data_IF_306848446222
#
_entry.id   IF_306848446222
#
_cell.length_a   1.000
_cell.length_b   1.000
_cell.length_c   1.000
_cell.angle_alpha   90.00
_cell.angle_beta   90.00
_cell.angle_gamma   90.00
#
_symmetry.space_group_name_H-M   'P 1'
#
loop_
_entity.id
_entity.type
_entity.pdbx_description
1 polymer ?
#
# COMPACT_ATOMS: atom_id res chain seq x y z
N UNK A 1 42.45 -9.32 -3.41
CA UNK A 1 41.01 -8.76 -3.04
C UNK A 1 39.92 -8.96 -3.44
N UNK A 2 38.80 -9.21 -2.54
CA UNK A 2 37.64 -9.51 -2.43
C UNK A 2 37.17 -9.42 -3.78
N UNK A 3 36.49 -10.55 -4.24
CA UNK A 3 35.80 -10.36 -5.62
C UNK A 3 34.58 -9.42 -5.24
N UNK A 4 34.32 -9.36 -3.58
CA UNK A 4 32.75 -8.54 -3.87
C UNK A 4 32.98 -7.34 -3.97
N UNK A 5 34.32 -6.90 -3.79
CA UNK A 5 34.33 -5.52 -3.80
C UNK A 5 33.18 -4.84 -4.32
N UNK A 6 32.90 -5.28 -5.77
CA UNK A 6 31.90 -4.86 -6.51
C UNK A 6 30.97 -5.11 -6.25
N UNK A 7 30.54 -5.15 -4.75
CA UNK A 7 29.29 -4.93 -4.42
C UNK A 7 28.95 -4.15 -3.55
N UNK A 8 30.28 -3.19 -3.40
CA UNK A 8 29.85 -2.25 -2.02
C UNK A 8 28.65 -1.54 -2.07
N UNK A 9 27.82 -1.72 -3.31
CA UNK A 9 26.41 -1.00 -2.86
C UNK A 9 25.71 -1.50 -1.78
N UNK A 10 26.32 -2.55 -1.15
CA UNK A 10 25.35 -3.41 -0.03
C UNK A 10 25.33 -2.17 0.97
N UNK A 11 24.43 -1.81 1.70
CA UNK A 11 23.94 -1.05 2.57
C UNK A 11 24.27 -2.03 3.94
N UNK A 12 24.90 -0.92 4.81
CA UNK A 12 24.86 -1.57 6.36
C UNK A 12 24.30 -2.35 6.91
N UNK A 13 22.85 -1.64 6.69
CA UNK A 13 21.80 -2.45 6.96
C UNK A 13 20.40 -2.27 5.88
N UNK A 14 19.69 -3.64 6.29
CA UNK A 14 18.88 -4.16 5.05
C UNK A 14 17.53 -3.22 5.26
N UNK A 15 17.24 -2.79 4.47
CA UNK A 15 15.44 -2.26 4.15
C UNK A 15 14.32 -2.77 5.11
N UNK A 16 14.04 -2.22 5.78
CA UNK A 16 12.86 -2.39 6.46
C UNK A 16 11.49 -2.88 5.64
N UNK A 17 11.56 -2.56 4.92
CA UNK A 17 10.38 -2.97 3.56
C UNK A 17 10.50 -2.83 2.31
N UNK A 18 9.22 -2.98 1.93
CA UNK A 18 9.15 -1.97 0.32
C UNK A 18 7.31 -2.03 0.40
N UNK A 19 7.26 -1.42 -0.29
CA UNK A 19 5.48 -0.71 -1.03
C UNK A 19 4.65 -2.45 -0.87
N UNK A 20 3.92 -2.34 -0.32
CA UNK A 20 2.86 -3.58 -0.37
C UNK A 20 3.04 -4.96 0.25
N UNK A 21 4.44 -4.79 0.43
CA UNK A 21 4.69 -5.84 1.86
C UNK A 21 4.09 -5.49 3.26
N UNK A 22 3.71 -6.86 3.59
CA UNK A 22 2.91 -6.99 4.87
C UNK A 22 4.11 -6.76 6.06
N UNK A 23 3.62 -5.95 7.18
CA UNK A 23 4.97 -5.47 8.26
C UNK A 23 4.49 -6.82 8.91
N UNK A 24 3.23 -7.53 9.44
CA UNK A 24 3.08 -8.21 10.74
C UNK A 24 1.98 -9.11 10.09
N UNK A 25 2.29 -10.34 10.16
CA UNK A 25 0.89 -10.99 9.76
C UNK A 25 0.36 -12.23 11.21
N UNK A 26 1.02 -11.88 12.44
CA UNK A 26 0.82 -12.30 13.58
C UNK A 26 -0.66 -11.97 14.08
N UNK A 27 -1.09 -10.58 13.71
CA UNK A 27 -2.30 -9.93 14.45
C UNK A 27 -3.52 -10.30 14.03
N UNK A 28 -4.67 -9.68 14.02
CA UNK A 28 -5.72 -9.87 12.70
C UNK A 28 -5.52 -9.49 11.18
N UNK A 29 -5.80 -10.51 10.26
CA UNK A 29 -5.49 -10.01 8.98
C UNK A 29 -6.62 -10.76 8.27
N UNK A 30 -7.01 -9.76 7.23
CA UNK A 30 -7.82 -10.06 6.07
C UNK A 30 -7.35 -9.85 5.48
N UNK A 31 -7.48 -10.57 4.15
CA UNK A 31 -6.68 -10.54 2.37
C UNK A 31 -7.56 -11.07 1.83
N UNK A 32 -8.20 -10.26 0.40
CA UNK A 32 -9.15 -10.66 -0.35
C UNK A 32 -8.51 -10.86 -1.47
N UNK A 33 -9.42 -11.45 -2.40
CA UNK A 33 -8.31 -11.56 -3.74
C UNK A 33 -9.58 -10.70 -4.74
N UNK A 34 -9.28 -9.96 -5.44
CA UNK A 34 -9.72 -8.67 -5.89
C UNK A 34 -9.49 -9.23 -7.24
N UNK A 35 -10.37 -8.59 -8.56
CA UNK A 35 -9.79 -8.57 -10.11
C UNK A 35 -9.89 -6.83 -10.38
N UNK A 36 -8.69 -6.82 -10.84
CA UNK A 36 -8.45 -5.30 -10.99
C UNK A 36 -8.81 -4.67 -12.53
N UNK A 37 -9.60 -3.53 -12.06
CA UNK A 37 -10.47 -2.90 -13.06
C UNK A 37 -9.71 -1.45 -13.47
N UNK A 38 -9.49 -1.17 -15.25
CA UNK A 38 -10.01 0.42 -15.46
C UNK A 38 -8.51 0.51 -15.50
N UNK A 39 -7.18 0.16 -14.80
CA UNK A 39 -6.06 0.88 -14.89
C UNK A 39 -5.41 -0.04 -14.06
N UNK A 40 -3.61 -0.47 -14.26
CA UNK A 40 -2.78 -1.32 -13.46
C UNK A 40 -2.69 0.01 -12.35
N UNK A 41 -2.40 -1.38 -11.04
CA UNK A 41 -2.43 -0.41 -9.83
C UNK A 41 -1.51 -1.47 -9.35
N UNK A 42 -0.46 -0.38 -9.01
CA UNK A 42 1.07 -0.87 -7.93
C UNK A 42 0.63 -1.46 -6.93
N UNK A 43 1.77 -2.10 -6.19
CA UNK A 43 1.67 -2.41 -4.61
C UNK A 43 1.79 -1.60 -3.74
N UNK A 44 1.13 -1.64 -2.67
CA UNK A 44 0.68 -0.60 -1.58
C UNK A 44 -0.07 0.56 -1.80
N UNK A 45 -0.76 0.41 -3.08
CA UNK A 45 -1.91 1.47 -3.05
C UNK A 45 -3.38 0.80 -2.30
N UNK A 46 -3.64 2.03 -2.09
CA UNK A 46 -5.26 2.12 -1.29
C UNK A 46 -6.04 1.91 -2.63
N UNK A 47 -7.13 0.69 -2.92
CA UNK A 47 -7.94 0.40 -3.63
C UNK A 47 -9.29 1.03 -3.73
N UNK A 48 -10.52 1.28 -4.29
CA UNK A 48 -12.08 1.18 -3.95
C UNK A 48 -12.41 0.16 -4.53
N UNK A 49 -13.60 -0.38 -4.42
CA UNK A 49 -14.59 -0.97 -5.43
C UNK A 49 -14.43 -0.90 -6.31
N UNK A 50 -14.68 -1.72 -7.24
CA UNK A 50 -14.94 -1.77 -8.42
C UNK A 50 -16.35 -2.02 -9.13
N UNK A 51 -16.74 -1.65 -10.45
CA UNK A 51 -18.34 -1.98 -10.60
C UNK A 51 -18.92 -3.74 -11.12
N UNK A 52 -18.01 -4.57 -11.16
CA UNK A 52 -17.95 -5.77 -11.18
C UNK A 52 -17.97 -6.40 -9.61
N UNK A 53 -18.83 -7.25 -9.43
CA UNK A 53 -18.59 -8.20 -7.96
C UNK A 53 -17.24 -8.74 -8.03
N UNK A 54 -16.61 -8.71 -7.05
CA UNK A 54 -15.23 -9.19 -6.70
C UNK A 54 -14.29 -8.42 -7.54
N UNK A 55 -14.18 -7.24 -7.79
CA UNK A 55 -13.27 -6.36 -8.55
C UNK A 55 -13.06 -5.26 -7.00
N UNK A 56 -12.03 -4.43 -8.06
CA UNK A 56 -11.33 -2.93 -7.21
C UNK A 56 -10.28 -2.56 -7.84
N UNK A 57 -10.58 -1.30 -8.21
CA UNK A 57 -9.81 -0.25 -9.05
C UNK A 57 -9.32 1.35 -8.14
N UNK A 58 -8.64 2.04 -8.78
CA UNK A 58 -8.18 3.22 -8.76
C UNK A 58 -9.45 4.03 -8.63
N UNK A 59 -9.40 5.30 -8.10
CA UNK A 59 -11.06 5.79 -8.09
C UNK A 59 -12.55 5.11 -8.07
N UNK A 60 -12.44 3.52 -7.26
CA UNK A 60 -13.35 3.06 -6.79
C UNK A 60 -14.31 3.68 -6.12
N UNK A 61 -15.71 2.80 -6.05
CA UNK A 61 -16.69 3.57 -4.91
C UNK A 61 -16.32 2.72 -3.28
N UNK A 62 -15.81 3.50 -2.86
CA UNK A 62 -15.14 3.14 -1.26
C UNK A 62 -14.03 2.62 -1.10
N UNK A 63 -13.96 2.37 0.23
CA UNK A 63 -12.24 1.94 0.52
C UNK A 63 -12.77 0.50 0.66
N UNK A 64 -11.38 -0.27 -0.32
CA UNK A 64 -11.84 -1.62 -0.30
C UNK A 64 -10.68 -2.26 0.69
N UNK A 65 -9.42 -1.83 0.47
CA UNK A 65 -8.68 -1.98 0.96
C UNK A 65 -6.99 -1.58 0.52
N UNK A 66 -5.86 -2.17 0.76
CA UNK A 66 -4.32 -1.56 0.49
C UNK A 66 -3.78 -2.65 -0.90
N UNK A 67 -3.49 -2.97 -1.88
CA UNK A 67 -2.45 -3.95 -2.43
C UNK A 67 -1.28 -4.38 -1.93
N UNK A 68 -1.48 -5.50 -1.78
CA UNK A 68 -0.21 -6.13 -1.27
C UNK A 68 0.75 -6.75 -2.15
N UNK A 69 2.00 -7.08 -2.21
CA UNK A 69 3.19 -7.56 -3.01
C UNK A 69 2.73 -9.34 -3.36
N UNK A 70 2.96 -9.39 -5.02
CA UNK A 70 3.01 -10.92 -5.44
C UNK A 70 4.22 -10.98 -5.90
N UNK A 71 4.71 -11.88 -5.92
CA UNK A 71 6.41 -12.03 -6.22
C UNK A 71 6.48 -12.98 -7.12
N UNK A 72 5.40 -12.90 -7.87
CA UNK A 72 5.36 -13.61 -9.53
C UNK A 72 5.25 -12.59 -10.37
N UNK A 73 5.08 -11.52 -9.84
CA UNK A 73 5.31 -10.65 -10.93
C UNK A 73 6.00 -9.87 -11.31
N UNK A 74 6.70 -9.93 -12.43
CA UNK A 74 7.26 -8.92 -13.34
C UNK A 74 7.78 -7.16 -12.98
N UNK A 75 6.26 -7.12 -13.06
CA UNK A 75 6.38 -5.33 -12.34
C UNK A 75 5.51 -5.22 -11.25
N UNK A 76 6.36 -4.45 -11.01
CA UNK A 76 5.54 -4.27 -9.12
C UNK A 76 4.29 -4.02 -8.74
N UNK A 77 3.29 -4.50 -10.09
CA UNK A 77 1.58 -3.78 -10.36
C UNK A 77 0.95 -5.14 -10.63
N UNK A 78 -0.32 -4.92 -10.55
CA UNK A 78 -1.28 -5.81 -11.12
C UNK A 78 -1.67 -4.94 -12.18
N UNK A 79 -1.71 -5.63 -13.53
CA UNK A 79 -2.68 -5.34 -14.58
C UNK A 79 -4.15 -5.47 -15.00
N UNK A 80 -4.59 -4.63 -15.69
CA UNK A 80 -6.09 -4.83 -15.64
C UNK A 80 -6.61 -6.33 -16.07
N UNK A 81 -7.52 -7.08 -15.27
CA UNK A 81 -8.22 -8.29 -15.14
C UNK A 81 -7.20 -9.24 -14.51
N UNK A 82 -6.37 -8.95 -14.02
CA UNK A 82 -5.22 -9.87 -12.51
C UNK A 82 -6.04 -9.70 -11.47
N UNK A 83 -5.67 -10.78 -10.47
CA UNK A 83 -5.89 -10.99 -9.68
C UNK A 83 -5.49 -10.48 -8.67
N UNK A 84 -5.51 -9.23 -7.82
CA UNK A 84 -4.72 -8.95 -6.68
C UNK A 84 -5.43 -9.18 -5.27
N UNK A 85 -4.03 -9.26 -4.38
CA UNK A 85 -4.22 -9.36 -3.38
C UNK A 85 -4.64 -7.70 -2.40
N UNK A 86 -5.79 -7.94 -1.85
CA UNK A 86 -6.04 -6.69 -1.28
C UNK A 86 -6.05 -6.75 0.43
N UNK A 87 -5.12 -6.40 1.21
CA UNK A 87 -4.97 -6.09 2.14
C UNK A 87 -5.91 -5.44 3.09
N UNK A 88 -7.11 -5.89 3.75
CA UNK A 88 -8.10 -5.02 4.66
C UNK A 88 -7.98 -5.11 6.07
N UNK A 89 -7.45 -5.62 6.66
CA UNK A 89 -7.17 -5.39 8.19
C UNK A 89 -5.52 -6.04 8.18
N UNK A 90 -4.85 -5.25 9.39
CA UNK A 90 -3.43 -5.64 9.39
C UNK A 90 -2.83 -4.87 8.97
N UNK A 91 -1.00 -5.25 9.07
CA UNK A 91 0.14 -3.94 8.56
C UNK A 91 0.18 -4.39 8.07
N UNK A 92 0.58 -3.36 7.45
CA UNK A 92 1.54 -3.06 5.60
C UNK A 92 2.25 -1.81 5.08
N UNK A 93 3.52 -2.09 4.77
CA UNK A 93 3.89 -0.82 3.99
C UNK A 93 3.73 -0.34 2.93
N UNK A 94 3.43 0.89 2.86
CA UNK A 94 3.54 1.69 1.91
C UNK A 94 4.24 3.02 1.88
N UNK A 95 4.19 3.37 0.59
CA UNK A 95 4.95 4.69 0.64
C UNK A 95 4.20 6.04 0.77
N UNK A 96 4.74 7.26 1.69
CA UNK A 96 3.98 7.83 2.50
C UNK A 96 3.54 9.30 1.20
N UNK A 97 2.59 9.57 1.00
CA UNK A 97 2.40 10.75 0.48
C UNK A 97 2.27 11.81 0.99
N UNK A 98 3.61 12.71 1.64
CA UNK A 98 3.84 13.57 2.32
C UNK A 98 3.92 12.97 3.68
N UNK A 99 4.58 13.79 4.86
CA UNK A 99 5.39 13.67 5.90
C UNK A 99 3.87 13.40 6.79
N UNK A 100 4.20 12.07 7.37
CA UNK A 100 3.65 11.70 8.44
C UNK A 100 3.73 11.17 9.41
N UNK A 101 2.59 11.36 10.51
CA UNK A 101 3.01 10.62 11.93
C UNK A 101 2.03 9.78 12.35
N UNK A 102 2.04 8.99 13.57
CA UNK A 102 1.13 7.80 13.88
C UNK A 102 -0.21 8.74 14.76
N UNK A 103 0.32 10.35 15.01
CA UNK A 103 -1.12 11.31 15.44
C UNK A 103 -1.49 11.53 13.98
N UNK A 104 -1.37 11.61 12.96
CA UNK A 104 -2.24 12.04 11.91
C UNK A 104 -2.82 11.01 11.43
N UNK A 105 -4.49 11.44 10.97
CA UNK A 105 -6.09 10.74 10.36
C UNK A 105 -4.95 10.15 8.81
N UNK A 106 -5.26 8.74 9.00
CA UNK A 106 -4.76 8.30 7.49
C UNK A 106 -5.99 8.31 6.53
N UNK A 107 -5.63 9.17 5.38
CA UNK A 107 -6.79 9.44 4.12
C UNK A 107 -5.88 8.97 2.91
N UNK A 108 -6.35 8.43 2.08
CA UNK A 108 -5.83 8.66 0.70
C UNK A 108 -6.50 9.05 -0.64
N UNK A 109 -5.59 9.25 -1.34
CA UNK A 109 -6.46 10.40 -2.93
C UNK A 109 -6.58 9.29 -3.61
N UNK A 110 -7.99 9.02 -3.76
CA UNK A 110 -8.42 8.32 -4.96
C UNK A 110 -8.46 8.30 -6.11
N UNK A 111 -7.75 9.17 -6.56
CA UNK A 111 -7.11 8.96 -8.01
C UNK A 111 -5.48 8.48 -8.40
N UNK A 112 -5.12 8.47 -7.50
CA UNK A 112 -3.69 7.25 -7.16
C UNK A 112 -3.43 6.43 -6.60
N UNK A 113 -4.02 6.00 -5.53
CA UNK A 113 -3.89 5.78 -4.05
C UNK A 113 -3.09 5.85 -3.20
N UNK A 114 -2.23 6.98 -3.32
CA UNK A 114 -1.39 7.28 -2.91
C UNK A 114 -2.38 7.82 -0.85
N UNK A 115 -1.51 7.28 0.02
CA UNK A 115 -1.97 7.06 1.27
C UNK A 115 -0.66 8.00 2.10
N UNK A 116 -1.63 8.78 3.04
CA UNK A 116 -1.03 9.95 3.85
C UNK A 116 -1.74 10.56 4.41
N UNK A 117 -1.46 11.95 5.00
CA UNK A 117 -2.52 12.54 6.37
C UNK A 117 -3.03 13.62 5.65
N UNK A 118 -3.32 14.00 4.19
CA UNK A 118 -4.15 14.89 3.53
C UNK A 118 -5.25 14.86 4.23
N UNK A 119 -5.84 16.75 4.32
CA UNK A 119 -6.91 16.72 4.62
C UNK A 119 -8.08 16.13 4.31
N UNK A 120 -9.29 15.55 4.33
CA UNK A 120 -10.60 15.37 3.63
C UNK A 120 -11.02 16.15 3.28
N UNK A 121 -11.10 16.05 1.91
CA UNK A 121 -11.61 16.74 0.71
C UNK A 121 -12.20 16.03 -0.52
N UNK A 122 -12.73 16.80 -1.60
CA UNK A 122 -12.72 15.98 -2.61
C UNK A 122 -11.72 14.95 -3.44
N UNK A 123 -12.03 13.88 -3.58
CA UNK A 123 -10.75 12.90 -3.90
C UNK A 123 -10.15 12.45 -2.91
N UNK A 124 -10.08 12.59 -1.49
CA UNK A 124 -9.56 12.59 -0.54
C UNK A 124 -9.81 12.17 0.42
N UNK A 125 -9.91 10.65 1.32
CA UNK A 125 -11.13 9.86 1.52
C UNK A 125 -9.92 9.39 2.82
N UNK A 126 -10.98 9.63 4.55
CA UNK A 126 -10.29 8.77 5.33
C UNK A 126 -10.37 7.30 4.96
N UNK A 127 -9.28 6.72 5.50
CA UNK A 127 -9.40 4.56 5.90
C UNK A 127 -10.16 4.75 7.43
N UNK A 128 -11.32 4.18 7.67
CA UNK A 128 -11.89 4.28 9.15
C UNK A 128 -10.77 3.00 9.56
N UNK A 129 -11.11 3.31 11.27
CA UNK A 129 -9.84 2.25 11.83
C UNK A 129 -8.15 2.30 11.54
N UNK A 130 -7.89 3.45 10.18
CA UNK A 130 -6.33 2.93 10.18
C UNK A 130 -5.64 4.30 11.30
N UNK A 131 -4.11 3.59 11.38
CA UNK A 131 -3.85 4.58 11.78
C UNK A 131 -1.48 4.48 11.37
N UNK A 132 -1.17 5.48 11.40
CA UNK A 132 0.33 4.88 10.97
C UNK A 132 1.02 5.00 12.19
N UNK A 133 1.98 3.51 11.83
CA UNK A 133 2.54 2.80 13.28
C UNK A 133 4.09 3.94 13.44
N UNK A 134 4.26 4.50 12.56
CA UNK A 134 5.87 4.94 12.87
C UNK A 134 5.61 6.33 11.99
N UNK A 135 6.63 7.26 12.44
CA UNK A 135 6.73 8.93 11.23
C UNK A 135 7.74 8.54 10.00
N UNK A 136 7.42 9.00 9.33
CA UNK A 136 7.97 8.84 8.07
C UNK A 136 8.13 10.32 7.28
N UNK A 137 9.13 10.68 6.54
CA UNK A 137 8.88 11.58 5.63
C UNK A 137 8.08 11.35 4.33
N UNK A 138 7.85 12.45 3.11
CA UNK A 138 7.67 12.05 2.27
C UNK A 138 8.53 10.82 1.44
N UNK A 139 7.23 10.59 0.44
CA UNK A 139 8.13 9.20 -0.38
C UNK A 139 9.34 8.24 0.37
N UNK A 140 9.13 8.09 1.68
CA UNK A 140 9.85 6.71 3.06
C UNK A 140 8.46 6.19 3.09
N UNK A 141 9.18 4.82 2.91
CA UNK A 141 8.03 3.72 4.04
C UNK A 141 7.63 4.15 5.25
N UNK A 142 6.05 4.07 5.26
CA UNK A 142 5.32 3.92 6.58
C UNK A 142 4.73 2.68 6.63
N UNK A 143 4.71 2.48 7.78
CA UNK A 143 3.75 0.86 8.26
C UNK A 143 2.33 1.46 8.91
N UNK A 144 1.53 1.01 8.05
CA UNK A 144 -0.29 1.50 8.42
C UNK A 144 -0.50 0.22 9.18
N UNK A 145 -1.42 0.27 9.96
CA UNK A 145 -2.43 -0.83 10.40
C UNK A 145 -3.82 -0.40 10.00
N UNK A 146 -4.64 -1.55 9.09
CA UNK A 146 -5.71 -1.51 9.22
C UNK A 146 -6.63 -2.58 10.32
N UNK A 147 -7.33 -1.33 10.46
CA UNK A 147 -8.18 -2.07 12.15
C UNK A 147 -9.79 -2.84 11.33
#
# INVERSE_FOLDING_TARGET
>A
MPIYDNQGTYDTEMAVGYAGMEADTSGPRDVASRIIETAAVAFGLAVGRGTADGSAKISGGGFEGITIEDKTRTADQYAVGEVAAVKRKGSVWVVADGAVTPAGTVTYTEATGAIGVKAVATGIVAIPNAKFENTAADGALVRVYLG
#
